data_IF_281910710649
#
_entry.id   IF_281910710649
#
_cell.length_a   1.000
_cell.length_b   1.000
_cell.length_c   1.000
_cell.angle_alpha   90.00
_cell.angle_beta   90.00
_cell.angle_gamma   90.00
#
_symmetry.space_group_name_H-M   'P 1'
#
loop_
_entity.id
_entity.type
_entity.pdbx_description
1 polymer ?
#
# COMPACT_ATOMS: atom_id res chain seq x y z
N UNK A 1 50.78 57.59 19.99
CA UNK A 1 50.09 56.64 19.38
C UNK A 1 49.12 55.78 20.30
N UNK A 2 47.55 56.38 20.88
CA UNK A 2 47.10 56.06 22.20
C UNK A 2 46.05 55.41 20.87
N UNK A 3 46.25 53.53 20.96
CA UNK A 3 45.37 52.62 20.12
C UNK A 3 44.19 52.13 20.72
N UNK A 4 43.17 53.02 20.53
CA UNK A 4 41.54 52.25 20.91
C UNK A 4 41.46 51.01 20.96
N UNK A 5 41.44 50.36 22.01
CA UNK A 5 41.20 48.86 21.43
C UNK A 5 39.33 49.15 22.16
N UNK A 6 38.89 48.89 20.81
CA UNK A 6 37.40 49.13 20.41
C UNK A 6 36.81 47.60 21.50
N UNK A 7 35.84 47.75 22.26
CA UNK A 7 35.56 46.58 23.06
C UNK A 7 34.30 46.33 21.86
N UNK A 8 34.63 44.72 21.88
CA UNK A 8 33.97 44.18 21.11
C UNK A 8 32.48 43.99 22.02
N UNK A 9 31.25 44.12 21.04
CA UNK A 9 30.03 44.17 21.68
C UNK A 9 29.51 42.61 22.02
N UNK A 10 30.40 42.06 23.19
CA UNK A 10 29.82 40.69 22.70
C UNK A 10 27.80 40.09 23.50
N UNK A 11 28.01 41.22 23.51
CA UNK A 11 25.79 40.64 24.29
C UNK A 11 25.08 41.06 23.37
N UNK A 12 25.53 41.61 22.53
CA UNK A 12 24.90 42.04 20.75
C UNK A 12 24.67 39.84 20.16
N UNK A 13 26.13 40.25 19.75
CA UNK A 13 26.86 39.06 18.84
C UNK A 13 26.23 37.37 19.98
N UNK A 14 26.23 37.87 21.22
CA UNK A 14 25.72 36.20 22.21
C UNK A 14 23.76 36.68 22.23
N UNK A 15 23.26 37.49 22.06
CA UNK A 15 21.99 37.51 21.30
C UNK A 15 21.73 37.29 20.19
N UNK A 16 22.19 37.86 19.54
CA UNK A 16 21.76 37.42 17.89
C UNK A 16 22.22 35.91 17.54
N UNK A 17 23.39 35.43 18.30
CA UNK A 17 23.56 34.41 18.08
C UNK A 17 22.37 33.28 18.31
N UNK A 18 21.78 33.53 19.72
CA UNK A 18 20.86 32.93 20.92
C UNK A 18 19.83 33.01 20.12
N UNK A 19 19.03 34.08 19.63
CA UNK A 19 17.87 34.10 18.89
C UNK A 19 17.65 33.57 17.52
N UNK A 20 19.18 33.12 16.74
CA UNK A 20 18.93 32.49 15.79
C UNK A 20 19.21 30.62 16.22
N UNK A 21 19.69 30.40 17.01
CA UNK A 21 20.20 28.77 17.41
C UNK A 21 18.86 28.25 18.18
N UNK A 22 18.00 28.97 19.40
CA UNK A 22 17.14 28.60 19.90
C UNK A 22 16.07 27.55 18.94
N UNK A 23 15.41 28.22 17.89
CA UNK A 23 14.99 27.95 16.71
C UNK A 23 15.38 26.53 16.07
N UNK A 24 15.99 26.71 15.73
CA UNK A 24 16.59 25.12 15.20
C UNK A 24 16.94 24.33 16.53
N UNK A 25 17.45 24.32 17.66
CA UNK A 25 17.26 23.59 18.38
C UNK A 25 16.29 23.12 18.76
N UNK A 26 15.14 24.22 19.85
CA UNK A 26 13.71 23.43 19.08
C UNK A 26 13.15 22.78 18.37
N UNK A 27 13.19 23.09 17.03
CA UNK A 27 13.30 22.10 15.51
C UNK A 27 13.67 20.67 15.68
N UNK A 28 14.85 20.75 16.20
CA UNK A 28 15.41 19.94 16.06
C UNK A 28 14.94 18.75 16.81
N UNK A 29 14.68 19.29 18.71
CA UNK A 29 14.08 18.71 19.69
C UNK A 29 12.56 18.01 19.01
N UNK A 30 11.80 18.99 18.76
CA UNK A 30 10.33 18.42 18.27
C UNK A 30 10.75 17.45 16.90
N UNK A 31 11.64 17.42 16.13
CA UNK A 31 11.17 16.75 14.99
C UNK A 31 12.27 15.13 15.67
N UNK A 32 13.01 14.93 16.84
CA UNK A 32 13.24 14.37 18.03
C UNK A 32 12.30 13.38 18.13
N UNK A 33 11.32 14.02 19.24
CA UNK A 33 10.16 13.68 19.62
C UNK A 33 9.26 13.30 19.01
N UNK A 34 8.66 13.78 17.73
CA UNK A 34 7.82 13.12 16.57
C UNK A 34 8.46 12.62 16.24
N UNK A 35 9.30 11.86 15.54
CA UNK A 35 10.13 10.87 14.71
C UNK A 35 10.29 9.67 15.98
N UNK A 36 10.34 9.86 17.21
CA UNK A 36 10.71 8.80 18.34
C UNK A 36 9.15 7.98 18.82
N UNK A 37 8.45 9.44 18.94
CA UNK A 37 6.69 8.62 19.88
C UNK A 37 5.88 8.53 18.82
N UNK A 38 5.50 9.35 17.81
CA UNK A 38 4.68 9.51 17.01
C UNK A 38 4.84 8.72 15.65
N UNK A 39 6.01 8.93 15.19
CA UNK A 39 6.04 8.24 13.55
C UNK A 39 7.04 6.69 13.98
N UNK A 40 6.94 5.86 12.91
CA UNK A 40 7.41 4.87 12.54
C UNK A 40 8.05 4.17 11.01
N UNK A 41 8.64 4.83 10.74
CA UNK A 41 9.25 4.02 9.13
C UNK A 41 9.56 3.27 9.38
N UNK A 42 8.74 1.98 8.45
CA UNK A 42 8.82 0.49 8.88
C UNK A 42 9.12 0.17 7.13
N UNK A 43 10.05 -0.95 6.55
CA UNK A 43 10.17 -1.39 5.94
C UNK A 43 9.01 -2.59 5.28
N UNK A 44 7.68 -2.75 4.72
CA UNK A 44 7.21 -3.91 4.44
C UNK A 44 7.55 -4.68 3.50
N UNK A 45 8.37 -6.00 3.74
CA UNK A 45 8.36 -7.14 2.79
C UNK A 45 7.65 -8.09 2.68
N UNK A 46 6.63 -8.67 1.92
CA UNK A 46 6.01 -10.15 1.96
C UNK A 46 4.80 -10.29 1.03
N UNK A 47 4.64 -11.69 0.42
CA UNK A 47 3.26 -11.66 -0.47
C UNK A 47 1.78 -11.29 0.51
N UNK A 48 1.81 -11.21 2.14
CA UNK A 48 0.78 -11.24 2.37
C UNK A 48 -0.19 -10.20 2.39
N UNK A 49 0.14 -8.89 1.68
CA UNK A 49 -1.00 -7.51 1.95
C UNK A 49 -0.68 -7.63 0.34
N UNK A 50 -0.40 -8.54 -0.99
CA UNK A 50 -0.55 -8.18 -2.07
C UNK A 50 -2.25 -8.21 -2.49
N UNK A 51 -2.78 -7.23 -3.28
CA UNK A 51 -1.55 -6.07 -3.83
C UNK A 51 -1.50 -4.96 -3.34
N UNK A 52 -2.11 -4.69 -2.08
CA UNK A 52 -2.19 -3.30 -1.25
C UNK A 52 -0.16 -3.05 -1.34
N UNK A 53 0.15 -4.02 -0.78
CA UNK A 53 2.02 -3.61 -0.73
C UNK A 53 2.30 -4.65 -1.51
N UNK A 54 3.73 -3.69 -2.23
CA UNK A 54 4.51 -4.42 -3.44
C UNK A 54 5.04 -5.31 -2.77
N UNK A 55 5.74 -6.47 -3.31
CA UNK A 55 6.02 -8.17 -2.85
C UNK A 55 7.65 -7.87 -2.89
N UNK A 56 8.17 -6.55 -3.59
CA UNK A 56 9.33 -5.84 -3.62
C UNK A 56 10.27 -5.01 -2.20
N UNK A 57 8.66 -4.41 -1.75
CA UNK A 57 9.13 -4.14 -0.46
C UNK A 57 8.53 -2.67 -0.70
N UNK A 58 8.08 -2.13 0.62
CA UNK A 58 7.07 -0.64 0.05
C UNK A 58 7.78 -0.14 1.46
N UNK A 59 8.09 0.88 1.65
CA UNK A 59 8.57 1.93 2.70
C UNK A 59 7.11 2.58 3.11
N UNK A 60 6.48 2.59 4.55
CA UNK A 60 5.43 3.15 4.71
C UNK A 60 5.34 3.91 6.21
N UNK A 61 4.64 4.85 6.33
CA UNK A 61 4.84 5.47 7.99
C UNK A 61 3.82 4.99 8.51
N UNK A 62 4.03 4.65 9.92
CA UNK A 62 2.84 3.90 10.91
C UNK A 62 3.10 5.13 11.62
N UNK A 63 1.71 5.53 12.05
CA UNK A 63 1.75 6.15 14.21
C UNK A 63 1.60 5.25 14.84
N UNK A 64 2.24 5.67 16.04
CA UNK A 64 2.27 4.73 17.39
C UNK A 64 0.70 5.18 18.00
N UNK A 65 0.46 6.78 17.89
CA UNK A 65 -0.34 6.95 18.79
C UNK A 65 -1.93 6.31 18.64
N UNK A 66 -2.33 5.71 17.69
CA UNK A 66 -3.42 5.47 17.45
C UNK A 66 -3.87 4.09 18.28
N UNK A 67 -2.83 3.05 18.40
CA UNK A 67 -3.18 2.04 18.72
C UNK A 67 -3.00 2.00 20.81
N UNK A 68 -2.17 3.13 21.50
CA UNK A 68 -2.67 3.43 22.63
C UNK A 68 -4.00 4.41 22.81
N UNK A 69 -4.34 4.76 21.99
CA UNK A 69 -5.78 5.64 21.95
C UNK A 69 -6.36 4.73 22.02
N UNK A 70 -6.63 3.33 21.84
CA UNK A 70 -7.47 2.03 21.45
C UNK A 70 -8.40 3.09 19.91
N UNK A 71 -7.79 3.10 19.33
CA UNK A 71 -8.53 4.30 17.91
C UNK A 71 -8.15 3.44 16.38
N UNK A 72 -7.81 1.88 16.49
CA UNK A 72 -7.73 1.41 15.98
C UNK A 72 -8.91 0.76 15.16
N UNK A 73 -9.53 0.92 13.98
CA UNK A 73 -10.26 0.91 13.07
C UNK A 73 -10.73 -0.04 12.40
N UNK A 74 -11.88 -0.82 11.83
CA UNK A 74 -12.20 -1.84 10.57
C UNK A 74 -11.21 -1.00 9.40
N UNK A 75 -10.45 -2.18 8.76
CA UNK A 75 -9.75 -1.75 7.36
C UNK A 75 -8.73 -0.74 7.42
N UNK A 76 -7.91 -0.44 9.14
CA UNK A 76 -7.30 0.25 9.26
C UNK A 76 -5.57 -0.87 8.83
N UNK A 77 -4.42 -0.29 8.40
CA UNK A 77 -3.77 -1.06 8.08
C UNK A 77 -2.69 -1.36 9.32
N UNK A 78 -1.95 -2.35 10.11
CA UNK A 78 -1.50 -2.32 11.03
C UNK A 78 -0.12 -2.95 11.22
N UNK A 79 0.64 -2.56 12.13
CA UNK A 79 2.08 -3.01 12.36
C UNK A 79 2.15 -4.14 13.40
N UNK A 80 2.42 -5.56 13.37
CA UNK A 80 1.87 -6.00 14.89
C UNK A 80 2.79 -6.54 14.80
N UNK A 81 3.95 -7.04 15.98
CA UNK A 81 4.43 -8.08 16.60
C UNK A 81 3.97 -9.13 16.52
N UNK A 82 4.14 -10.61 15.37
CA UNK A 82 4.12 -11.71 15.58
C UNK A 82 3.98 -12.00 17.17
N UNK A 83 2.91 -12.85 16.89
CA UNK A 83 2.46 -13.75 18.69
C UNK A 83 3.04 -14.82 18.52
N UNK A 84 3.32 -15.25 17.32
CA UNK A 84 3.79 -17.15 17.25
C UNK A 84 5.54 -16.55 17.33
N UNK A 85 5.98 -15.60 17.20
CA UNK A 85 7.31 -14.89 16.85
C UNK A 85 7.59 -13.46 17.43
N UNK A 86 8.15 -12.87 18.28
CA UNK A 86 8.36 -11.73 19.04
C UNK A 86 8.96 -10.78 18.16
N UNK A 87 10.28 -11.65 17.67
CA UNK A 87 11.36 -10.80 16.97
C UNK A 87 10.35 -10.30 15.46
N UNK A 88 9.57 -10.74 15.08
CA UNK A 88 9.16 -10.31 13.78
C UNK A 88 7.52 -9.39 13.83
N UNK A 89 8.08 -8.53 13.07
CA UNK A 89 6.98 -7.62 12.92
C UNK A 89 5.88 -7.63 11.77
N UNK A 90 4.74 -8.29 11.53
CA UNK A 90 3.81 -8.58 10.44
C UNK A 90 3.26 -7.12 10.07
N UNK A 91 2.74 -6.92 8.94
CA UNK A 91 1.43 -6.08 8.53
C UNK A 91 0.37 -6.91 8.19
N UNK A 92 -0.65 -6.42 8.63
CA UNK A 92 -2.35 -7.35 8.24
C UNK A 92 -3.29 -6.07 8.30
N UNK A 93 -4.30 -6.57 7.68
CA UNK A 93 -5.51 -5.38 7.46
C UNK A 93 -6.27 -6.04 8.94
N UNK A 94 -7.08 -4.92 9.48
CA UNK A 94 -7.94 -5.01 11.09
C UNK A 94 -9.29 -5.33 10.01
N UNK A 95 -10.01 -6.43 10.22
CA UNK A 95 -10.89 -7.20 9.68
C UNK A 95 -12.10 -7.16 10.70
N UNK A 96 -11.97 -6.87 12.09
CA UNK A 96 -12.79 -6.93 13.20
C UNK A 96 -12.38 -6.03 14.21
N UNK A 97 -12.77 -5.71 15.11
CA UNK A 97 -13.05 -4.77 16.44
C UNK A 97 -13.51 -5.88 17.21
N UNK A 98 -13.05 -5.42 18.68
CA UNK A 98 -13.38 -6.26 19.70
C UNK A 98 -15.24 -6.14 19.50
N UNK A 99 -16.01 -7.32 20.16
CA UNK A 99 -17.25 -7.87 19.99
C UNK A 99 -17.83 -8.01 18.65
N UNK A 100 -16.73 -7.62 17.47
CA UNK A 100 -17.64 -7.72 16.14
C UNK A 100 -17.15 -9.33 16.12
N UNK A 101 -18.50 -9.90 14.84
CA UNK A 101 -18.28 -11.70 14.92
C UNK A 101 -17.73 -11.19 13.59
N UNK A 102 -16.87 -12.31 13.54
CA UNK A 102 -15.90 -12.64 12.23
C UNK A 102 -16.26 -13.76 11.46
N UNK A 103 -16.32 -14.24 10.05
CA UNK A 103 -16.23 -15.58 9.67
C UNK A 103 -17.66 -16.54 9.42
N UNK A 104 -19.10 -15.24 9.13
CA UNK A 104 -20.27 -16.01 9.35
C UNK A 104 -21.02 -15.94 10.55
N UNK A 105 -20.38 -15.29 11.48
CA UNK A 105 -21.12 -15.44 13.10
C UNK A 105 -20.58 -16.26 13.85
N UNK A 106 -19.65 -17.46 13.80
CA UNK A 106 -18.83 -18.04 14.77
C UNK A 106 -17.87 -17.70 15.95
N UNK A 107 -16.87 -16.85 15.54
CA UNK A 107 -16.13 -16.09 16.63
C UNK A 107 -15.94 -14.65 16.87
N UNK A 108 -16.28 -14.18 18.23
CA UNK A 108 -16.71 -13.19 18.72
C UNK A 108 -15.55 -12.32 19.07
N UNK A 109 -14.38 -11.61 18.54
CA UNK A 109 -13.37 -10.69 18.58
C UNK A 109 -13.45 -10.53 20.45
N UNK A 110 -12.42 -11.01 21.43
CA UNK A 110 -12.49 -10.42 22.63
C UNK A 110 -12.24 -8.88 23.07
N UNK A 111 -12.91 -8.72 24.24
CA UNK A 111 -11.80 -6.98 24.14
C UNK A 111 -10.81 -7.17 24.20
N UNK A 112 -10.11 -5.34 24.14
CA UNK A 112 -8.81 -5.07 23.56
C UNK A 112 -7.90 -6.10 22.76
N UNK A 113 -9.02 -7.10 21.87
CA UNK A 113 -8.30 -7.63 20.72
C UNK A 113 -8.73 -7.03 19.81
N UNK A 114 -8.02 -7.58 18.55
CA UNK A 114 -7.94 -7.28 16.93
C UNK A 114 -8.60 -8.37 16.25
N UNK A 115 -9.30 -8.54 15.09
CA UNK A 115 -9.14 -9.41 14.55
C UNK A 115 -8.09 -8.87 13.05
N UNK A 116 -7.08 -9.12 12.59
CA UNK A 116 -6.34 -8.93 11.79
C UNK A 116 -6.43 -9.96 10.93
N UNK A 117 -6.15 -9.95 9.22
CA UNK A 117 -5.74 -10.66 8.18
C UNK A 117 -5.15 -10.05 7.03
N UNK A 118 -4.65 -10.88 6.22
CA UNK A 118 -3.40 -9.91 4.93
C UNK A 118 -4.13 -10.09 3.93
N UNK A 119 -4.35 -9.47 2.93
CA UNK A 119 -5.15 -8.82 1.79
C UNK A 119 -4.95 -9.67 0.73
N UNK A 120 -4.13 -10.63 0.90
CA UNK A 120 -3.40 -11.82 0.16
C UNK A 120 -3.55 -12.94 0.92
N UNK A 121 -5.22 -14.01 0.62
CA UNK A 121 -6.00 -14.96 1.72
C UNK A 121 -4.90 -15.98 1.16
N UNK A 122 -4.48 -16.55 0.35
CA UNK A 122 -3.48 -17.75 -0.03
C UNK A 122 -2.28 -17.89 0.56
N UNK A 123 -1.62 -16.73 0.58
CA UNK A 123 -0.20 -16.28 1.47
C UNK A 123 -0.19 -15.75 2.22
N UNK A 124 -0.97 -15.86 3.17
CA UNK A 124 -0.74 -14.92 4.90
C UNK A 124 -1.29 -15.86 6.13
N UNK A 125 -0.36 -15.68 6.67
CA UNK A 125 -0.22 -16.56 8.41
C UNK A 125 -0.97 -15.01 8.92
N UNK A 126 -2.15 -15.38 9.36
CA UNK A 126 -2.72 -14.07 10.09
C UNK A 126 -3.60 -14.75 11.30
N UNK A 127 -5.18 -13.70 11.90
CA UNK A 127 -5.61 -13.79 12.97
C UNK A 127 -6.54 -15.65 12.51
N UNK A 128 -6.74 -15.98 11.60
CA UNK A 128 -7.08 -17.25 10.81
C UNK A 128 -6.41 -18.67 11.48
N UNK A 129 -5.03 -18.28 12.07
CA UNK A 129 -4.12 -19.25 12.46
C UNK A 129 -4.15 -19.34 13.37
N UNK A 130 -3.91 -18.15 14.10
CA UNK A 130 -3.31 -17.50 15.70
C UNK A 130 -4.39 -17.26 16.58
N UNK A 131 -5.38 -16.80 15.81
CA UNK A 131 -6.54 -16.00 16.63
C UNK A 131 -6.33 -14.60 16.87
N UNK A 132 -7.36 -13.67 17.70
CA UNK A 132 -7.52 -12.57 18.02
C UNK A 132 -6.12 -11.64 18.58
N UNK A 133 -5.97 -10.74 18.33
CA UNK A 133 -4.42 -10.08 18.89
C UNK A 133 -4.69 -9.46 19.87
N UNK A 134 -4.24 -9.34 21.02
CA UNK A 134 -4.36 -8.23 21.62
C UNK A 134 -3.57 -6.46 20.78
N UNK A 135 -4.52 -5.84 21.04
CA UNK A 135 -3.88 -4.24 20.65
C UNK A 135 -2.79 -3.87 21.23
N UNK A 136 -1.98 -4.57 22.18
CA UNK A 136 -0.71 -4.12 23.35
C UNK A 136 0.38 -4.80 21.63
N UNK A 137 -0.18 -5.57 21.26
CA UNK A 137 0.99 -6.22 20.04
C UNK A 137 0.95 -5.33 18.88
N UNK A 138 0.21 -4.34 18.63
CA UNK A 138 0.03 -3.26 17.56
C UNK A 138 1.21 -2.52 17.93
N UNK A 139 2.39 -2.34 16.98
CA UNK A 139 3.03 -1.50 16.85
C UNK A 139 3.04 0.49 16.69
N UNK A 140 2.02 -0.03 15.37
CA UNK A 140 1.30 1.24 14.84
C UNK A 140 0.84 0.96 13.82
N UNK A 141 -0.47 2.09 13.48
CA UNK A 141 -1.19 1.97 12.37
C UNK A 141 -0.42 2.73 10.97
N UNK A 142 -0.63 2.48 9.93
CA UNK A 142 -0.05 2.65 8.57
C UNK A 142 -0.70 3.75 8.15
N UNK A 143 -0.76 4.75 8.10
CA UNK A 143 -1.10 6.17 7.55
C UNK A 143 -1.09 6.47 6.07
N UNK A 144 0.65 6.24 5.86
CA UNK A 144 1.42 6.66 4.43
C UNK A 144 1.75 5.41 4.24
N UNK A 145 2.06 5.42 2.34
CA UNK A 145 3.09 5.29 1.81
C UNK A 145 3.84 6.38 1.35
N UNK A 146 5.59 5.82 1.64
CA UNK A 146 6.17 6.97 0.80
C UNK A 146 7.21 6.62 -0.22
N UNK A 147 7.53 4.92 -0.70
CA UNK A 147 7.87 4.75 -0.99
C UNK A 147 7.70 3.39 -1.96
N UNK A 148 7.42 3.22 -3.12
CA UNK A 148 7.88 3.73 -4.24
C UNK A 148 7.20 4.72 -4.70
N UNK A 149 7.69 5.95 -5.27
CA UNK A 149 7.35 7.32 -5.51
C UNK A 149 5.49 7.32 -6.51
N UNK A 150 5.85 5.82 -7.31
CA UNK A 150 4.52 5.89 -7.69
C UNK A 150 3.35 5.63 -7.15
N UNK A 151 3.49 5.04 -6.12
CA UNK A 151 2.07 4.72 -4.81
C UNK A 151 2.57 5.42 -3.56
N UNK A 152 2.87 6.79 -3.93
CA UNK A 152 3.01 7.93 -2.55
C UNK A 152 1.15 8.16 -2.22
N UNK A 153 0.92 8.14 -1.00
CA UNK A 153 -0.57 8.77 -0.89
C UNK A 153 -1.15 8.39 0.85
N UNK A 154 -2.07 8.82 1.03
CA UNK A 154 -2.37 7.92 2.36
C UNK A 154 -2.52 6.82 2.69
N UNK A 155 -2.20 5.72 3.33
CA UNK A 155 -2.09 4.21 3.41
C UNK A 155 -3.34 3.65 4.54
N UNK A 156 -4.43 4.69 4.76
CA UNK A 156 -4.91 3.97 6.18
C UNK A 156 -6.85 4.38 5.98
N UNK A 157 -7.19 5.20 4.89
CA UNK A 157 -8.48 5.82 4.67
C UNK A 157 -9.01 5.58 3.04
N UNK A 158 -9.48 4.57 2.29
CA UNK A 158 -10.69 4.16 1.17
C UNK A 158 -10.48 5.12 0.43
N UNK A 159 -8.75 4.75 -0.26
CA UNK A 159 -8.80 5.43 -1.92
C UNK A 159 -9.43 3.60 -2.31
N UNK A 160 -10.94 4.06 -2.88
CA UNK A 160 -10.54 5.30 -4.01
C UNK A 160 -9.55 4.89 -5.30
N UNK A 161 -10.09 3.69 -5.88
CA UNK A 161 -9.49 3.63 -6.87
C UNK A 161 -8.44 4.65 -7.50
N UNK A 162 -7.37 4.76 -6.91
CA UNK A 162 -6.12 5.09 -7.69
C UNK A 162 -5.15 3.84 -8.45
N UNK A 163 -5.98 3.28 -9.63
CA UNK A 163 -5.77 3.50 -10.67
C UNK A 163 -3.66 3.67 -10.67
N UNK A 164 -3.53 2.63 -9.76
CA UNK A 164 -2.12 1.83 -9.65
C UNK A 164 -1.85 1.27 -10.86
N UNK A 165 -1.44 1.88 -12.09
CA UNK A 165 -0.94 0.96 -13.26
C UNK A 165 -1.14 -0.75 -13.60
N UNK A 166 -2.58 -0.58 -14.24
CA UNK A 166 -2.54 -2.10 -14.71
C UNK A 166 -1.98 -1.66 -15.90
N UNK A 167 -0.36 -1.72 -16.36
CA UNK A 167 -0.37 -1.88 -17.76
C UNK A 167 -0.61 -3.72 -17.89
N UNK A 168 -2.20 -3.79 -17.68
CA UNK A 168 -3.11 -4.76 -18.78
C UNK A 168 -3.38 -3.27 -19.31
N UNK A 169 -2.83 -3.05 -20.91
CA UNK A 169 -3.13 -2.51 -21.98
C UNK A 169 -4.50 -2.84 -22.08
N UNK A 170 -5.47 -1.83 -21.72
CA UNK A 170 -7.22 -2.36 -22.19
C UNK A 170 -7.26 -2.96 -23.63
N UNK A 171 -8.32 -3.61 -23.27
CA UNK A 171 -8.46 -4.66 -24.55
C UNK A 171 -8.39 -3.98 -26.02
N UNK A 172 -9.06 -2.79 -26.41
CA UNK A 172 -9.24 -2.06 -27.23
C UNK A 172 -7.31 -1.62 -27.80
N UNK A 173 -6.48 -0.96 -26.91
CA UNK A 173 -5.04 -0.72 -27.23
C UNK A 173 -4.25 -2.29 -27.48
N UNK A 174 -4.88 -3.39 -27.03
CA UNK A 174 -4.20 -4.88 -27.12
C UNK A 174 -4.39 -5.24 -28.81
N UNK A 175 -5.48 -4.71 -29.14
CA UNK A 175 -5.76 -5.01 -30.82
C UNK A 175 -5.30 -4.19 -31.17
N UNK A 176 -4.47 -3.05 -31.34
CA UNK A 176 -4.73 -1.96 -31.92
C UNK A 176 -2.44 -2.05 -32.17
N UNK A 177 -1.99 -2.74 -30.86
CA UNK A 177 -0.87 -2.84 -30.55
C UNK A 177 -0.56 -4.12 -31.36
N UNK A 178 -1.46 -5.29 -31.17
CA UNK A 178 -1.03 -6.35 -32.36
C UNK A 178 -1.39 -6.17 -34.13
N UNK A 179 -2.03 -5.37 -34.59
CA UNK A 179 -2.59 -4.92 -35.18
C UNK A 179 -1.34 -4.28 -35.81
N UNK A 180 -0.93 -3.11 -35.34
CA UNK A 180 0.65 -2.23 -35.52
C UNK A 180 1.93 -3.41 -35.52
N UNK A 181 1.49 -4.59 -34.94
CA UNK A 181 2.89 -5.48 -35.14
C UNK A 181 2.69 -6.48 -36.39
N UNK A 182 1.14 -6.19 -36.71
CA UNK A 182 1.00 -7.38 -38.34
C UNK A 182 1.13 -6.60 -39.30
N UNK A 183 1.23 -5.20 -39.23
CA UNK A 183 2.00 -4.57 -40.42
C UNK A 183 3.48 -4.17 -40.50
N UNK A 184 3.87 -4.20 -39.03
CA UNK A 184 5.17 -4.13 -39.14
C UNK A 184 5.94 -5.94 -40.23
N UNK A 185 5.25 -7.07 -39.48
CA UNK A 185 5.54 -8.21 -40.04
C UNK A 185 5.24 -8.26 -41.82
N UNK A 186 4.25 -7.49 -41.91
CA UNK A 186 3.85 -7.51 -43.75
C UNK A 186 4.85 -6.69 -44.08
N UNK A 187 5.70 -6.12 -43.93
CA UNK A 187 6.62 -5.28 -44.82
C UNK A 187 8.06 -6.14 -44.98
N UNK A 188 7.90 -7.35 -44.37
CA UNK A 188 9.26 -8.39 -44.79
C UNK A 188 8.93 -8.86 -45.75
N UNK A 189 10.01 -9.84 -46.27
CA UNK A 189 9.77 -10.41 -47.45
C UNK A 189 9.07 -12.02 -47.17
N UNK A 190 7.99 -12.37 -48.36
CA UNK A 190 7.24 -13.21 -47.70
C UNK A 190 7.72 -14.74 -48.00
N UNK A 191 8.90 -14.66 -48.25
CA UNK A 191 9.91 -16.24 -47.89
C UNK A 191 10.42 -16.50 -46.85
N UNK A 192 10.41 -15.42 -45.54
CA UNK A 192 10.87 -15.60 -44.39
C UNK A 192 9.68 -16.44 -43.26
N UNK A 193 10.65 -17.46 -43.13
CA UNK A 193 9.88 -18.60 -42.10
C UNK A 193 9.55 -18.12 -41.18
N UNK A 194 10.42 -16.64 -40.43
CA UNK A 194 9.96 -15.97 -39.38
C UNK A 194 8.67 -14.97 -39.48
N UNK A 195 8.76 -14.04 -40.79
CA UNK A 195 7.46 -14.20 -41.42
C UNK A 195 6.02 -14.62 -41.09
N UNK A 196 6.07 -15.86 -41.63
CA UNK A 196 5.14 -16.82 -41.68
C UNK A 196 4.77 -17.16 -40.21
N UNK A 197 5.42 -17.84 -40.02
CA UNK A 197 5.44 -18.36 -38.23
C UNK A 197 4.99 -16.97 -37.28
N UNK A 198 5.22 -16.07 -37.28
CA UNK A 198 4.87 -14.91 -36.25
C UNK A 198 3.47 -14.38 -36.89
N UNK A 199 3.40 -14.22 -38.27
CA UNK A 199 1.45 -13.94 -38.78
C UNK A 199 0.75 -15.02 -38.04
N UNK A 200 0.64 -16.22 -37.93
CA UNK A 200 0.14 -17.13 -37.65
C UNK A 200 0.18 -17.10 -35.66
N UNK A 201 0.73 -16.70 -35.07
CA UNK A 201 1.15 -16.16 -33.71
C UNK A 201 0.29 -14.72 -33.25
N UNK A 202 0.32 -13.96 -34.45
CA UNK A 202 -0.61 -13.03 -34.13
C UNK A 202 -2.22 -13.24 -34.13
N UNK A 203 -2.12 -13.69 -35.25
CA UNK A 203 -4.01 -14.02 -35.72
C UNK A 203 -4.11 -14.86 -34.32
N UNK A 204 -3.53 -15.75 -34.30
CA UNK A 204 -3.75 -16.37 -32.61
C UNK A 204 -4.45 -15.29 -31.60
N UNK A 205 -3.62 -14.71 -31.42
CA UNK A 205 -3.76 -13.67 -30.05
C UNK A 205 -5.03 -12.68 -30.91
N UNK A 206 -5.34 -12.39 -31.68
CA UNK A 206 -6.58 -11.47 -31.88
C UNK A 206 -8.16 -12.95 -31.76
N UNK A 207 -7.93 -13.64 -31.76
CA UNK A 207 -8.47 -14.99 -31.51
C UNK A 207 -8.87 -14.86 -30.12
N UNK A 208 -7.56 -15.11 -29.16
CA UNK A 208 -7.77 -14.90 -27.88
C UNK A 208 -8.71 -13.78 -26.96
N UNK A 209 -8.27 -12.74 -27.77
CA UNK A 209 -8.45 -11.27 -27.45
C UNK A 209 -9.93 -10.56 -27.44
N UNK A 210 -10.23 -11.45 -29.03
CA UNK A 210 -11.75 -11.33 -28.96
C UNK A 210 -12.97 -11.89 -28.20
N UNK A 211 -12.57 -13.39 -27.69
CA UNK A 211 -13.25 -14.50 -26.79
C UNK A 211 -13.22 -13.66 -25.67
N UNK A 212 -12.02 -13.00 -25.00
CA UNK A 212 -12.04 -12.38 -23.51
C UNK A 212 -12.81 -11.04 -23.58
N UNK A 213 -13.30 -10.46 -24.27
CA UNK A 213 -13.49 -9.35 -24.70
C UNK A 213 -15.57 -9.51 -24.39
N UNK A 214 -16.30 -11.40 -25.00
CA UNK A 214 -16.71 -10.98 -25.05
C UNK A 214 -17.13 -12.25 -23.24
N UNK A 215 -16.43 -12.43 -23.18
CA UNK A 215 -16.22 -12.74 -21.24
C UNK A 215 -16.67 -11.88 -20.00
N UNK A 216 -15.90 -10.68 -20.54
CA UNK A 216 -15.68 -9.29 -19.63
C UNK A 216 -17.13 -8.70 -19.82
N UNK A 217 -17.87 -8.60 -21.02
CA UNK A 217 -19.35 -8.23 -21.56
C UNK A 217 -20.03 -8.98 -21.12
N UNK A 218 -20.25 -10.19 -20.82
CA UNK A 218 -21.21 -11.06 -20.18
C UNK A 218 -21.26 -11.24 -19.08
N UNK A 219 -19.70 -10.96 -17.86
CA UNK A 219 -20.02 -11.35 -16.79
C UNK A 219 -20.64 -9.58 -16.01
N UNK A 220 -21.17 -8.66 -17.32
CA UNK A 220 -21.86 -7.38 -16.65
C UNK A 220 -23.23 -7.10 -17.06
N UNK A 221 -23.56 -8.13 -17.42
CA UNK A 221 -25.33 -7.96 -17.27
C UNK A 221 -25.86 -8.98 -15.90
N UNK A 222 -26.52 -7.94 -15.11
CA UNK A 222 -27.36 -7.89 -14.25
C UNK A 222 -28.34 -9.16 -14.39
N UNK A 223 -28.74 -9.76 -13.73
CA UNK A 223 -29.49 -11.20 -13.88
C UNK A 223 -30.65 -10.29 -13.85
N UNK A 224 -31.77 -10.35 -14.78
CA UNK A 224 -33.11 -9.98 -15.14
C UNK A 224 -34.00 -10.61 -14.33
N UNK A 225 -33.87 -9.67 -12.64
CA UNK A 225 -34.66 -10.26 -12.14
C UNK A 225 -36.33 -10.32 -12.44
N UNK A 226 -37.45 -11.53 -12.77
CA UNK A 226 -38.64 -11.92 -13.03
C UNK A 226 -39.29 -10.92 -11.72
N UNK A 227 -40.29 -10.63 -11.75
CA UNK A 227 -41.15 -10.79 -10.93
C UNK A 227 -42.03 -12.24 -10.78
N UNK A 228 -41.60 -12.47 -9.88
CA UNK A 228 -42.92 -13.61 -9.56
C UNK A 228 -44.16 -12.78 -9.43
N UNK A 229 -45.21 -13.53 -10.17
CA UNK A 229 -46.66 -13.39 -9.92
C UNK A 229 -46.83 -14.50 -8.40
N UNK A 230 -48.09 -13.97 -7.96
CA UNK A 230 -48.36 -14.92 -6.90
C UNK A 230 -49.87 -15.40 -7.89
#
# INVERSE_FOLDING_TARGET
>A
MGLAIRTLPWKTIAKEALNRTLPFTNLLCCLHITNTYLFTPALVVGPSMVPTFSLTGDLVLAERLSPRRGTVGKGDIVLVRSPENPRKVITKRVVAVEGEAVGGGGVVVPKGCVWIVGDNVGNSRDSRHFGAVPVGLVVGRVFWRVAPWEGFGPGGSALGVASGSKDGLSCPDKKAAVHAEMERVNKLPAHSSYATHRIRVLNKLLQLLSIQVIEKGEGRRKPLRRPFKL
#
